data_IF_539969290240
#
_entry.id   IF_539969290240
#
_cell.length_a   1.000
_cell.length_b   1.000
_cell.length_c   1.000
_cell.angle_alpha   90.00
_cell.angle_beta   90.00
_cell.angle_gamma   90.00
#
_symmetry.space_group_name_H-M   'P 1'
#
loop_
_entity.id
_entity.type
_entity.pdbx_description
1 polymer ?
#
# COMPACT_ATOMS: atom_id res chain seq x y z
N UNK A 1 -36.87 27.84 -2.17
CA UNK A 1 -36.56 26.77 -2.99
C UNK A 1 -34.91 27.43 -3.45
N UNK A 2 -34.00 27.12 -3.01
CA UNK A 2 -32.24 27.11 -2.89
C UNK A 2 -32.02 25.63 -3.55
N UNK A 3 -31.01 25.75 -4.16
CA UNK A 3 -29.98 24.32 -4.48
C UNK A 3 -28.97 24.16 -3.60
N UNK A 4 -28.62 23.62 -3.32
CA UNK A 4 -27.45 22.90 -2.46
C UNK A 4 -26.63 22.68 -3.64
N UNK A 5 -25.45 23.33 -3.86
CA UNK A 5 -24.23 23.01 -4.66
C UNK A 5 -23.06 21.97 -3.52
N UNK A 6 -23.41 21.07 -4.07
CA UNK A 6 -22.59 19.86 -3.43
C UNK A 6 -21.24 20.29 -4.04
N UNK A 7 -19.82 20.45 -3.13
CA UNK A 7 -18.71 20.60 -3.93
C UNK A 7 -18.13 19.03 -3.39
N UNK A 8 -18.34 18.38 -4.37
CA UNK A 8 -17.36 16.68 -4.30
C UNK A 8 -15.79 18.01 -4.29
N UNK A 9 -14.72 17.72 -3.66
CA UNK A 9 -13.11 18.23 -3.51
C UNK A 9 -12.57 16.93 -3.74
N UNK A 10 -12.74 16.33 -5.37
CA UNK A 10 -11.82 15.18 -5.65
C UNK A 10 -10.17 15.96 -5.21
N UNK A 11 -9.82 16.10 -4.37
CA UNK A 11 -8.51 16.34 -4.08
C UNK A 11 -7.08 15.40 -4.35
N UNK A 12 -6.72 15.05 -5.85
CA UNK A 12 -5.97 14.33 -6.36
C UNK A 12 -4.69 14.97 -5.63
N UNK A 13 -4.09 15.01 -5.17
CA UNK A 13 -2.64 15.24 -3.92
C UNK A 13 -1.69 14.04 -4.91
N UNK A 14 -1.41 14.93 -6.37
CA UNK A 14 -0.08 14.25 -6.95
C UNK A 14 1.04 14.43 -6.40
N UNK A 15 1.68 13.60 -5.56
CA UNK A 15 2.79 14.01 -4.57
C UNK A 15 3.68 13.74 -5.23
N UNK A 16 4.59 14.15 -5.95
CA UNK A 16 6.14 13.93 -6.87
C UNK A 16 7.01 13.36 -5.83
N UNK A 17 7.77 12.66 -6.05
CA UNK A 17 8.43 11.50 -5.29
C UNK A 17 9.88 12.78 -5.48
N UNK A 18 10.04 13.24 -3.89
CA UNK A 18 11.93 13.43 -3.86
C UNK A 18 12.39 12.55 -3.05
N UNK A 19 13.89 12.04 -3.21
CA UNK A 19 14.44 11.14 -2.11
C UNK A 19 14.94 12.59 -1.11
N UNK A 20 13.97 12.94 -0.41
CA UNK A 20 14.74 13.61 0.65
C UNK A 20 15.67 12.69 2.13
N UNK A 21 16.78 13.56 1.85
CA UNK A 21 17.70 12.94 3.41
C UNK A 21 17.75 14.21 4.19
N UNK A 22 16.72 13.79 4.83
CA UNK A 22 15.87 15.19 6.46
C UNK A 22 15.63 14.34 7.75
N UNK A 23 15.76 14.73 8.83
CA UNK A 23 15.91 14.48 9.74
C UNK A 23 14.36 13.63 10.41
N UNK A 24 13.24 13.99 9.49
CA UNK A 24 11.76 14.03 9.95
C UNK A 24 11.23 14.03 8.51
N UNK A 25 11.22 13.13 7.59
CA UNK A 25 10.24 12.87 6.71
C UNK A 25 8.89 11.56 7.35
N UNK A 26 7.59 12.06 7.59
CA UNK A 26 6.65 11.82 7.75
C UNK A 26 6.46 10.31 6.82
N UNK A 27 5.92 9.25 7.25
CA UNK A 27 5.43 8.16 6.44
C UNK A 27 4.02 8.60 6.12
N UNK A 28 3.72 7.81 4.99
CA UNK A 28 2.33 7.76 4.49
C UNK A 28 1.40 8.35 4.96
N UNK A 29 0.45 9.63 5.02
CA UNK A 29 -0.76 10.05 6.04
C UNK A 29 -1.69 8.89 4.94
N UNK A 30 -2.41 8.21 6.04
CA UNK A 30 -3.36 7.36 6.15
C UNK A 30 -4.64 8.18 6.53
N UNK A 31 -5.67 8.34 5.35
CA UNK A 31 -7.02 8.86 5.73
C UNK A 31 -7.45 8.53 6.58
N UNK A 32 -7.96 9.68 8.13
CA UNK A 32 -8.73 9.42 9.42
C UNK A 32 -10.36 8.71 8.74
N UNK A 33 -10.45 7.65 9.96
CA UNK A 33 -12.12 7.51 9.36
C UNK A 33 -12.24 6.25 10.26
N UNK A 34 -13.45 5.42 11.04
CA UNK A 34 -13.79 4.26 11.06
C UNK A 34 -13.01 3.42 10.57
N UNK A 35 -11.67 2.86 11.06
CA UNK A 35 -11.21 1.91 10.92
C UNK A 35 -11.65 0.74 11.74
N UNK A 36 -11.49 -0.38 11.08
CA UNK A 36 -12.03 -1.87 12.20
C UNK A 36 -10.87 -2.44 11.80
N UNK A 37 -10.82 -3.82 12.69
CA UNK A 37 -9.99 -4.81 12.49
C UNK A 37 -10.17 -4.97 10.90
N UNK A 38 -8.67 -5.82 10.63
CA UNK A 38 -9.41 -6.50 8.90
C UNK A 38 -9.76 -7.59 8.97
N UNK A 39 -10.83 -8.01 8.04
CA UNK A 39 -11.53 -9.37 8.06
C UNK A 39 -12.19 -9.18 6.70
N UNK A 40 -12.63 -8.26 5.55
CA UNK A 40 -13.31 -7.69 4.28
C UNK A 40 -12.22 -7.63 3.41
N UNK A 41 -11.03 -8.32 3.63
CA UNK A 41 -9.79 -8.86 3.28
C UNK A 41 -9.60 -9.81 2.84
N UNK A 42 -9.87 -11.34 3.97
CA UNK A 42 -9.17 -12.55 4.29
C UNK A 42 -9.62 -13.29 3.13
N UNK A 43 -8.57 -14.45 2.88
CA UNK A 43 -8.59 -14.94 1.86
C UNK A 43 -8.50 -14.67 0.51
N UNK A 44 -7.94 -13.24 0.04
CA UNK A 44 -7.44 -12.62 -0.86
C UNK A 44 -6.31 -12.40 -1.03
N UNK A 45 -5.68 -12.17 -2.38
CA UNK A 45 -4.41 -12.36 -3.03
C UNK A 45 -4.41 -11.83 -4.17
N UNK A 46 -3.54 -10.56 -3.82
CA UNK A 46 -3.62 -9.45 -4.79
C UNK A 46 -1.99 -9.76 -5.63
N UNK A 47 -2.14 -9.74 -7.41
CA UNK A 47 -0.75 -9.85 -7.90
C UNK A 47 -0.73 -8.45 -8.12
N UNK A 48 0.42 -7.67 -7.90
CA UNK A 48 0.20 -5.93 -7.80
C UNK A 48 2.14 -5.76 -9.05
N UNK A 49 1.78 -5.07 -9.50
CA UNK A 49 3.32 -4.11 -10.12
C UNK A 49 3.40 -2.67 -9.60
N UNK A 50 4.35 -2.41 -9.21
CA UNK A 50 4.52 -1.43 -8.41
C UNK A 50 5.58 -0.37 -8.94
N UNK A 51 5.27 0.78 -8.42
CA UNK A 51 6.13 1.75 -9.26
C UNK A 51 6.70 2.54 -8.00
N UNK A 52 8.29 2.70 -8.16
CA UNK A 52 8.63 3.40 -7.16
C UNK A 52 8.72 4.94 -7.76
N UNK A 53 8.26 6.02 -7.21
CA UNK A 53 8.21 7.23 -7.92
C UNK A 53 9.09 7.71 -7.76
N UNK A 54 9.55 8.41 -9.09
CA UNK A 54 10.63 8.96 -9.30
C UNK A 54 11.78 8.24 -9.94
N UNK A 55 11.25 6.99 -9.68
CA UNK A 55 12.09 6.49 -10.77
C UNK A 55 11.65 5.36 -12.17
N UNK A 56 12.51 4.74 -12.64
CA UNK A 56 11.86 3.54 -13.96
C UNK A 56 11.30 2.43 -14.04
N UNK A 57 11.88 1.99 -12.27
CA UNK A 57 11.86 0.69 -11.35
C UNK A 57 10.55 -0.16 -11.16
N UNK A 58 9.68 -0.69 -11.70
CA UNK A 58 9.17 -1.81 -11.67
C UNK A 58 9.27 -3.17 -10.92
N UNK A 59 8.39 -3.60 -9.71
CA UNK A 59 8.27 -4.20 -9.08
C UNK A 59 6.99 -4.84 -9.21
N UNK A 60 6.84 -6.68 -8.85
CA UNK A 60 6.37 -7.16 -8.80
C UNK A 60 5.87 -7.82 -7.15
N UNK A 61 4.68 -7.96 -6.80
CA UNK A 61 4.27 -8.38 -5.91
C UNK A 61 3.21 -9.39 -5.64
N UNK A 62 3.04 -10.47 -4.13
CA UNK A 62 1.77 -10.38 -3.81
C UNK A 62 1.69 -9.96 -2.49
N UNK A 63 0.56 -9.71 -2.51
CA UNK A 63 -0.56 -9.38 -1.50
C UNK A 63 -1.02 -10.05 -0.66
N UNK A 64 -0.78 -10.30 0.31
CA UNK A 64 -1.71 -11.78 1.01
C UNK A 64 -2.22 -11.33 1.99
N UNK A 65 -4.30 -11.50 2.26
CA UNK A 65 -4.73 -10.96 3.53
C UNK A 65 -4.98 -12.56 4.14
N UNK A 66 -4.89 -12.67 5.22
CA UNK A 66 -4.91 -13.68 6.04
C UNK A 66 -5.67 -13.83 7.45
N UNK A 67 -7.10 -13.74 7.76
CA UNK A 67 -7.09 -13.83 9.41
C UNK A 67 -6.85 -12.72 10.00
N UNK A 68 -7.08 -11.47 9.07
CA UNK A 68 -7.02 -9.88 9.71
C UNK A 68 -5.84 -9.73 9.37
N UNK A 69 -4.54 -10.62 8.95
CA UNK A 69 -3.17 -10.06 8.68
C UNK A 69 -2.63 -10.24 7.11
N UNK A 70 -1.71 -9.60 7.33
CA UNK A 70 -1.72 -8.77 5.61
C UNK A 70 0.34 -9.45 5.36
N UNK A 71 0.24 -10.18 4.59
CA UNK A 71 1.75 -9.43 3.93
C UNK A 71 2.31 -9.51 2.92
N UNK A 72 3.19 -8.85 2.52
CA UNK A 72 3.76 -8.49 1.10
C UNK A 72 4.77 -9.64 0.93
N UNK A 73 4.62 -10.37 -0.11
CA UNK A 73 5.84 -11.10 -0.44
C UNK A 73 7.19 -10.90 -1.03
N UNK A 74 7.15 -9.42 -1.60
CA UNK A 74 8.31 -8.42 -2.07
C UNK A 74 9.26 -8.27 -0.23
N UNK A 75 8.46 -7.92 0.48
CA UNK A 75 8.80 -7.77 1.73
C UNK A 75 9.15 -9.14 2.52
N UNK A 76 8.50 -9.74 2.41
CA UNK A 76 8.86 -11.03 3.14
C UNK A 76 10.17 -11.68 2.69
N UNK A 77 10.46 -11.08 1.41
CA UNK A 77 11.85 -12.09 0.63
C UNK A 77 12.87 -10.77 1.18
N UNK A 78 12.84 -9.61 1.17
CA UNK A 78 13.76 -8.32 1.18
C UNK A 78 14.26 -8.46 3.03
N UNK A 79 13.51 -8.58 3.83
CA UNK A 79 13.74 -8.57 5.48
C UNK A 79 12.80 -9.39 6.25
N UNK A 80 12.21 -10.76 5.79
CA UNK A 80 11.21 -11.19 6.50
C UNK A 80 10.24 -10.66 7.47
N UNK A 81 9.44 -9.83 6.97
CA UNK A 81 8.50 -8.61 7.92
C UNK A 81 7.54 -9.46 8.33
N UNK A 82 7.20 -10.57 7.81
CA UNK A 82 6.04 -11.40 8.83
C UNK A 82 5.44 -11.13 8.00
N UNK A 83 4.03 -11.22 9.38
CA UNK A 83 2.62 -10.83 9.01
C UNK A 83 1.82 -9.60 9.99
N UNK A 84 1.45 -8.77 9.60
CA UNK A 84 0.97 -7.24 10.27
C UNK A 84 -0.28 -7.40 9.84
N UNK A 85 -1.07 -7.00 11.39
CA UNK A 85 -2.39 -6.87 11.78
C UNK A 85 -2.94 -5.53 10.67
N UNK A 86 -3.96 -5.60 9.71
CA UNK A 86 -4.01 -4.85 8.92
C UNK A 86 -5.41 -4.02 9.26
N UNK A 87 -5.85 -2.83 9.21
CA UNK A 87 -7.60 -2.57 8.92
C UNK A 87 -8.49 -2.42 7.88
N UNK A 88 -9.68 -2.30 7.87
CA UNK A 88 -10.28 -1.85 6.40
C UNK A 88 -11.36 -0.85 7.07
N UNK A 89 -11.56 -0.14 6.32
CA UNK A 89 -12.87 0.88 6.48
C UNK A 89 -13.86 0.57 4.33
N UNK A 90 -15.30 0.92 4.63
CA UNK A 90 -15.32 0.79 3.88
C UNK A 90 -16.13 2.05 3.54
N UNK A 91 -15.92 2.66 2.11
CA UNK A 91 -16.71 3.82 1.76
C UNK A 91 -17.54 3.57 0.26
N UNK A 92 -18.29 4.15 0.26
CA UNK A 92 -19.11 3.58 -0.73
C UNK A 92 -19.69 2.76 -1.86
N UNK A 93 -19.43 1.77 -0.77
CA UNK A 93 -18.93 0.17 -1.45
C UNK A 93 -17.45 -0.48 -1.80
N UNK A 94 -16.70 0.74 -1.68
CA UNK A 94 -15.43 0.83 -1.75
C UNK A 94 -14.35 0.13 -0.52
N UNK A 95 -13.62 -0.94 -0.86
CA UNK A 95 -12.59 -1.11 0.42
C UNK A 95 -11.80 -0.41 0.69
N UNK A 96 -11.34 -0.03 1.70
CA UNK A 96 -10.11 0.61 1.94
C UNK A 96 -9.32 -0.15 3.14
N UNK A 97 -7.50 -0.25 2.54
CA UNK A 97 -7.20 -0.65 3.51
C UNK A 97 -5.94 0.25 3.95
N UNK A 98 -5.13 -0.01 5.22
CA UNK A 98 -4.00 0.04 5.90
C UNK A 98 -2.95 -0.84 6.67
N UNK A 99 -2.46 -1.07 6.80
CA UNK A 99 -1.42 -1.66 7.33
C UNK A 99 0.21 -0.75 7.71
N UNK A 100 0.91 -1.10 8.52
CA UNK A 100 2.45 -0.84 8.71
C UNK A 100 2.93 -1.90 8.93
N UNK A 101 3.29 -2.46 8.30
CA UNK A 101 4.54 -3.46 8.51
C UNK A 101 6.39 -2.81 8.37
N UNK A 102 7.01 -3.99 9.44
CA UNK A 102 8.15 -3.62 9.87
C UNK A 102 9.13 -5.24 9.73
N UNK A 103 10.18 -4.52 9.44
CA UNK A 103 11.38 -4.87 8.93
C UNK A 103 12.21 -5.61 10.48
N UNK A 104 12.29 -6.99 11.01
CA UNK A 104 12.33 -7.18 12.37
C UNK A 104 14.45 -6.72 12.60
N UNK A 105 15.04 -6.82 11.60
CA UNK A 105 16.50 -6.69 12.00
C UNK A 105 16.98 -5.53 11.42
N UNK A 106 16.21 -4.78 10.95
CA UNK A 106 16.94 -3.36 10.46
C UNK A 106 15.24 -2.49 10.94
N UNK A 107 15.16 -0.91 10.44
CA UNK A 107 14.51 -0.26 11.22
C UNK A 107 13.83 0.09 9.34
N UNK A 108 13.51 -0.68 9.01
CA UNK A 108 12.21 -0.45 8.03
C UNK A 108 11.08 -0.76 8.20
N UNK A 109 10.41 0.60 7.97
CA UNK A 109 9.20 0.04 8.00
C UNK A 109 7.89 0.98 6.87
N UNK A 110 7.02 -0.22 6.17
CA UNK A 110 6.26 0.10 5.27
C UNK A 110 4.90 0.82 5.44
N UNK A 111 4.46 1.72 5.38
CA UNK A 111 3.22 1.89 5.57
C UNK A 111 2.16 2.29 4.20
N UNK A 112 1.40 1.05 4.39
CA UNK A 112 0.46 1.21 3.16
C UNK A 112 -0.64 1.51 3.16
N UNK A 113 -1.51 2.39 2.16
CA UNK A 113 -2.66 2.39 2.09
C UNK A 113 -3.32 2.07 0.53
N UNK A 114 -4.50 1.36 0.64
CA UNK A 114 -5.05 0.94 -0.40
C UNK A 114 -6.68 0.80 -0.60
N UNK A 115 -6.83 0.91 -1.50
CA UNK A 115 -8.22 0.77 -2.64
C UNK A 115 -8.76 -0.82 -2.90
N UNK A 116 -9.63 -1.17 -2.82
CA UNK A 116 -10.28 -2.55 -3.73
C UNK A 116 -11.17 -1.85 -4.45
N UNK A 117 -11.34 -2.55 -5.06
CA UNK A 117 -12.64 -2.40 -6.06
C UNK A 117 -12.88 -3.83 -6.58
N UNK A 118 -14.11 -4.36 -6.01
CA UNK A 118 -14.20 -6.07 -6.51
C UNK A 118 -12.92 -6.45 -6.77
N UNK A 119 -12.42 -6.89 -7.67
CA UNK A 119 -11.09 -8.01 -8.13
C UNK A 119 -9.95 -6.93 -7.95
N UNK A 120 -10.04 -5.60 -8.26
CA UNK A 120 -8.68 -4.82 -8.56
C UNK A 120 -8.36 -4.20 -6.89
N UNK A 121 -7.44 -4.26 -7.15
CA UNK A 121 -6.42 -3.27 -6.33
C UNK A 121 -5.83 -2.19 -6.42
N UNK A 122 -5.36 -0.73 -5.78
CA UNK A 122 -4.15 0.15 -6.09
C UNK A 122 -4.12 0.44 -4.83
N UNK A 123 -2.95 1.13 -4.48
CA UNK A 123 -2.21 1.52 -2.94
C UNK A 123 -1.11 2.35 -3.29
N UNK A 124 -1.37 3.35 -2.30
CA UNK A 124 0.28 3.85 -2.41
C UNK A 124 0.79 3.60 -0.63
N UNK A 125 2.35 3.86 -0.95
CA UNK A 125 2.98 3.10 0.27
C UNK A 125 4.16 4.11 0.29
N UNK A 126 5.15 4.04 1.85
CA UNK A 126 6.11 4.50 1.72
C UNK A 126 7.26 3.82 2.80
N UNK A 127 8.45 3.29 1.78
CA UNK A 127 9.33 1.92 2.47
C UNK A 127 10.18 3.47 3.44
N UNK A 128 10.34 3.01 4.39
CA UNK A 128 11.07 4.17 5.31
C UNK A 128 12.13 3.71 5.78
N UNK A 129 13.37 3.72 6.13
CA UNK A 129 14.87 3.38 6.72
C UNK A 129 14.74 4.76 8.20
N UNK A 130 14.69 5.13 8.75
CA UNK A 130 14.88 5.70 10.23
C UNK A 130 16.10 5.41 10.97
N UNK A 131 17.33 6.43 10.76
CA UNK A 131 18.59 6.31 11.58
C UNK A 131 17.86 7.41 12.47
N UNK A 132 18.80 8.07 13.61
CA UNK A 132 19.27 9.01 14.60
C UNK A 132 19.56 10.57 13.79
N UNK A 133 20.07 9.97 12.91
CA UNK A 133 20.97 11.23 11.92
C UNK A 133 20.63 11.42 10.42
N UNK A 134 19.41 10.71 9.88
CA UNK A 134 18.95 10.41 9.21
C UNK A 134 17.91 9.62 8.32
N UNK A 135 16.73 9.74 7.77
CA UNK A 135 15.84 9.21 7.51
C UNK A 135 15.89 9.17 5.23
N UNK A 136 15.70 8.30 5.21
CA UNK A 136 15.47 7.68 3.67
C UNK A 136 14.11 6.87 3.10
N UNK A 137 13.46 7.49 2.75
CA UNK A 137 12.05 7.05 2.05
C UNK A 137 12.06 7.20 0.75
N UNK A 138 11.65 5.96 0.29
CA UNK A 138 10.94 5.95 -1.05
C UNK A 138 9.42 5.31 -0.83
N UNK A 139 8.85 6.27 -2.04
CA UNK A 139 6.90 6.39 -2.12
C UNK A 139 6.55 5.19 -3.64
N UNK A 140 6.16 4.57 -2.98
CA UNK A 140 5.72 3.38 -4.47
C UNK A 140 4.12 3.94 -4.35
N UNK A 141 3.89 3.54 -5.55
CA UNK A 141 2.42 3.14 -6.12
C UNK A 141 2.11 2.13 -6.77
N UNK A 142 0.84 1.09 -6.34
CA UNK A 142 0.73 0.04 -6.75
C UNK A 142 -0.57 -0.22 -7.36
N UNK A 143 -0.97 -1.15 -8.28
CA UNK A 143 -2.07 -1.49 -8.79
C UNK A 143 -1.95 -3.25 -9.38
N UNK A 144 -2.64 -3.73 -9.62
CA UNK A 144 -2.73 -5.03 -9.61
C UNK A 144 -4.49 -6.04 -9.65
N UNK A 145 -4.84 -7.52 -9.59
CA UNK A 145 -5.83 -7.79 -9.40
C UNK A 145 -5.35 -8.80 -8.61
N UNK A 146 -7.03 -9.43 -7.97
CA UNK A 146 -7.16 -10.77 -7.59
C UNK A 146 -6.45 -12.11 -8.68
N UNK A 147 -6.65 -11.58 -9.86
CA UNK A 147 -6.54 -12.51 -11.07
C UNK A 147 -4.84 -12.89 -11.36
N UNK A 148 -4.47 -14.09 -10.63
CA UNK A 148 -3.11 -14.56 -11.53
C UNK A 148 -2.84 -13.92 -12.58
N UNK A 149 -1.41 -13.33 -12.83
CA UNK A 149 -1.20 -12.63 -14.47
C UNK A 149 -1.25 -14.59 -14.91
N UNK A 150 -0.83 -14.57 -16.05
CA UNK A 150 -1.48 -16.10 -16.66
C UNK A 150 0.13 -16.16 -16.83
N UNK A 151 0.17 -17.53 -16.36
CA UNK A 151 1.65 -18.10 -17.11
C UNK A 151 2.16 -18.26 -18.21
N UNK A 152 3.27 -17.34 -18.19
CA UNK A 152 3.44 -16.91 -19.92
C UNK A 152 4.34 -18.37 -20.00
N UNK A 153 3.49 -19.14 -20.65
CA UNK A 153 3.64 -20.88 -20.90
C UNK A 153 4.85 -20.41 -22.20
N UNK A 154 6.26 -20.47 -22.15
CA UNK A 154 7.59 -20.01 -22.96
C UNK A 154 7.13 -21.57 -23.61
N UNK A 155 6.67 -21.56 -24.69
CA UNK A 155 5.84 -22.92 -25.79
C UNK A 155 7.38 -23.03 -25.81
N UNK A 156 7.32 -24.63 -25.86
CA UNK A 156 8.68 -25.69 -26.44
C UNK A 156 10.21 -25.49 -26.94
#
# INVERSE_FOLDING_TARGET
MSPIVQLFAVGALAIGAVSIISKDIPDLAVPEGPWQAGSALDGRVFYTTDRIVGSDEILRDELHFIGGRFQSAMCQEYCDFGWSDYQTKRVEGTIHFTVTTRCPDAPHTVVWYGIVEGDDIRFDGTWTTRRWYWTHQIVVEGQGSAMAPADTVTGT
#
